data_IF_016341538814
#
_entry.id   IF_016341538814
#
_cell.length_a   1.000
_cell.length_b   1.000
_cell.length_c   1.000
_cell.angle_alpha   90.00
_cell.angle_beta   90.00
_cell.angle_gamma   90.00
#
_symmetry.space_group_name_H-M   'P 1'
#
loop_
_entity.id
_entity.type
_entity.pdbx_description
1 polymer ?
#
# COMPACT_ATOMS: atom_id res chain seq x y z
N UNK A 1 3.84 29.15 -25.70
CA UNK A 1 3.72 27.59 -25.12
C UNK A 1 4.26 26.49 -25.84
N UNK A 2 5.24 25.94 -25.94
CA UNK A 2 5.15 24.59 -26.77
C UNK A 2 4.49 23.62 -26.16
N UNK A 3 3.52 22.46 -26.85
CA UNK A 3 3.20 21.11 -26.70
C UNK A 3 4.20 20.59 -26.32
N UNK A 4 4.85 20.02 -25.17
CA UNK A 4 5.99 19.32 -24.89
C UNK A 4 5.30 17.81 -25.62
N UNK A 5 5.34 17.04 -26.58
CA UNK A 5 5.03 15.91 -27.12
C UNK A 5 5.42 15.02 -25.96
N UNK A 6 4.23 14.23 -25.65
CA UNK A 6 4.37 13.12 -24.71
C UNK A 6 5.96 12.19 -25.30
N UNK A 7 6.81 12.25 -24.75
CA UNK A 7 7.50 11.05 -25.08
C UNK A 7 7.46 9.82 -24.37
N UNK A 8 6.62 8.89 -24.81
CA UNK A 8 6.14 7.81 -24.60
C UNK A 8 7.41 6.89 -24.08
N UNK A 9 8.58 7.07 -24.81
CA UNK A 9 9.32 6.19 -24.22
C UNK A 9 10.19 6.46 -23.10
N UNK A 10 10.07 7.72 -22.55
CA UNK A 10 10.54 8.08 -20.81
C UNK A 10 9.56 7.33 -19.80
N UNK A 11 8.15 7.79 -20.61
CA UNK A 11 7.27 7.50 -19.44
C UNK A 11 6.75 5.51 -19.34
N UNK A 12 7.25 4.58 -19.75
CA UNK A 12 6.83 3.40 -20.26
C UNK A 12 8.05 2.70 -18.64
N UNK A 13 9.42 2.96 -18.98
CA UNK A 13 10.11 2.99 -17.62
C UNK A 13 9.51 3.05 -16.36
N UNK A 14 9.12 4.06 -16.16
CA UNK A 14 8.58 5.12 -15.34
C UNK A 14 7.35 4.31 -14.86
N UNK A 15 6.62 3.82 -15.52
CA UNK A 15 5.02 2.95 -15.12
C UNK A 15 5.45 1.75 -14.70
N UNK A 16 6.88 0.61 -15.17
CA UNK A 16 7.54 -0.42 -14.93
C UNK A 16 7.92 0.09 -13.63
N UNK A 17 8.31 1.05 -12.62
CA UNK A 17 8.61 1.27 -11.43
C UNK A 17 7.44 1.39 -10.18
N UNK A 18 5.85 1.60 -10.97
CA UNK A 18 4.49 1.05 -10.33
C UNK A 18 4.51 -0.17 -10.21
N UNK A 19 4.96 -1.11 -11.27
CA UNK A 19 4.23 -2.76 -11.30
C UNK A 19 5.07 -2.50 -9.55
N UNK A 20 6.71 -2.59 -9.89
CA UNK A 20 7.36 -2.80 -8.76
C UNK A 20 7.11 -2.29 -7.08
N UNK A 21 6.39 -1.14 -7.37
CA UNK A 21 5.96 -0.62 -6.28
C UNK A 21 4.67 -1.19 -5.59
N UNK A 22 3.80 -2.13 -6.67
CA UNK A 22 2.70 -3.12 -6.27
C UNK A 22 3.00 -4.33 -5.16
N UNK A 23 4.49 -4.48 -5.31
CA UNK A 23 5.17 -5.97 -5.27
C UNK A 23 4.73 -5.82 -3.45
N UNK A 24 5.24 -4.84 -2.82
CA UNK A 24 4.94 -4.61 -1.58
C UNK A 24 3.89 -5.62 -0.55
N UNK A 25 2.97 -5.70 -1.66
CA UNK A 25 1.48 -5.95 -1.25
C UNK A 25 1.13 -7.70 -1.40
N UNK A 26 2.68 -8.18 -1.76
CA UNK A 26 2.73 -9.32 -1.77
C UNK A 26 3.05 -10.19 0.06
N UNK A 27 3.01 -9.07 1.04
CA UNK A 27 2.92 -9.37 1.90
C UNK A 27 2.36 -10.29 2.88
N UNK A 28 0.74 -9.91 1.84
CA UNK A 28 -0.33 -10.25 2.36
C UNK A 28 -0.20 -12.26 2.31
N UNK A 29 -0.21 -12.53 0.98
CA UNK A 29 -0.29 -13.69 1.02
C UNK A 29 1.47 -14.21 1.39
N UNK A 30 2.34 -13.53 1.54
CA UNK A 30 3.43 -14.56 2.47
C UNK A 30 3.05 -15.07 3.41
N UNK A 31 2.64 -13.75 4.45
CA UNK A 31 2.41 -13.81 5.65
C UNK A 31 1.70 -15.23 6.00
N UNK A 32 0.73 -16.10 4.91
CA UNK A 32 0.23 -17.01 5.17
C UNK A 32 1.03 -18.12 5.01
N UNK A 33 1.70 -18.14 3.70
CA UNK A 33 2.51 -18.68 3.52
C UNK A 33 3.94 -19.40 4.88
N UNK A 34 4.52 -18.23 4.71
CA UNK A 34 5.59 -17.98 5.90
C UNK A 34 4.92 -18.88 7.25
N UNK A 35 3.56 -18.23 8.14
CA UNK A 35 3.33 -18.53 9.14
C UNK A 35 3.19 -20.25 9.13
N UNK A 36 2.54 -20.85 7.90
CA UNK A 36 2.46 -22.94 8.04
C UNK A 36 4.15 -23.22 7.83
N UNK A 37 5.07 -22.34 7.08
CA UNK A 37 6.57 -22.72 6.66
C UNK A 37 7.69 -23.10 7.70
N UNK A 38 6.82 -22.07 9.14
CA UNK A 38 7.64 -21.90 9.92
C UNK A 38 6.83 -22.12 11.54
N UNK A 39 5.72 -22.48 11.48
CA UNK A 39 4.89 -23.07 12.31
C UNK A 39 4.34 -21.53 13.41
N UNK A 40 4.89 -20.25 12.92
CA UNK A 40 4.49 -19.54 13.72
C UNK A 40 3.18 -19.13 14.70
N UNK A 41 3.34 -19.07 15.50
CA UNK A 41 2.12 -18.17 16.15
C UNK A 41 1.37 -16.74 15.23
N UNK A 42 -0.06 -16.25 15.57
CA UNK A 42 -0.86 -15.21 14.70
C UNK A 42 0.12 -14.00 15.24
N UNK A 43 0.91 -13.87 16.24
CA UNK A 43 1.54 -12.59 16.46
C UNK A 43 2.92 -12.56 15.69
N UNK A 44 3.03 -13.84 15.68
CA UNK A 44 4.90 -13.98 15.07
C UNK A 44 5.08 -13.61 13.76
N UNK A 45 3.50 -14.34 12.86
CA UNK A 45 3.23 -14.20 11.61
C UNK A 45 3.14 -12.49 10.91
N UNK A 46 2.78 -11.61 11.93
CA UNK A 46 2.45 -10.46 11.67
C UNK A 46 3.32 -9.53 12.05
N UNK A 47 4.63 -10.05 12.22
CA UNK A 47 6.13 -9.36 12.43
C UNK A 47 6.48 -9.58 10.54
N UNK A 48 6.09 -9.65 9.90
CA UNK A 48 6.54 -10.01 8.21
C UNK A 48 5.99 -8.18 8.22
N UNK A 49 4.33 -8.16 7.89
CA UNK A 49 3.84 -6.78 7.49
C UNK A 49 4.81 -5.62 8.45
N UNK A 50 4.90 -5.74 9.82
CA UNK A 50 5.75 -4.96 10.33
C UNK A 50 6.78 -4.51 9.91
N UNK A 51 7.91 -5.76 9.53
CA UNK A 51 8.87 -5.56 8.86
C UNK A 51 9.34 -4.90 7.42
N UNK A 52 7.67 -4.89 6.61
CA UNK A 52 7.66 -3.98 5.67
C UNK A 52 7.21 -2.49 5.73
N UNK A 53 6.21 -2.19 6.37
CA UNK A 53 5.86 -0.74 6.94
C UNK A 53 6.52 0.27 7.78
N UNK A 54 7.29 -0.46 8.69
CA UNK A 54 8.05 0.50 9.59
C UNK A 54 8.93 1.66 9.19
N UNK A 55 9.51 1.11 7.49
CA UNK A 55 10.40 1.71 7.25
C UNK A 55 10.06 3.10 6.69
N UNK A 56 8.29 3.07 6.26
CA UNK A 56 7.58 4.48 5.94
C UNK A 56 7.90 4.86 7.04
N UNK A 57 7.97 5.36 8.03
CA UNK A 57 8.18 5.95 9.33
C UNK A 57 9.69 6.66 9.05
N UNK A 58 10.59 5.90 9.02
CA UNK A 58 11.97 5.98 9.46
C UNK A 58 12.42 6.58 8.25
N UNK A 59 12.48 6.48 6.81
CA UNK A 59 12.78 6.96 5.48
C UNK A 59 11.79 7.50 4.81
N UNK A 60 10.42 8.11 4.86
CA UNK A 60 9.62 8.64 4.29
C UNK A 60 10.72 10.29 3.89
N UNK A 61 11.12 10.58 4.93
CA UNK A 61 11.37 12.77 5.22
C UNK A 61 12.67 12.66 4.54
N UNK A 62 14.03 11.43 5.06
CA UNK A 62 14.84 11.52 4.21
C UNK A 62 15.17 10.98 2.94
N UNK A 63 14.22 10.44 2.76
CA UNK A 63 14.10 9.97 1.26
C UNK A 63 13.71 11.35 0.26
N UNK A 64 12.59 11.61 0.84
CA UNK A 64 12.41 12.99 0.32
C UNK A 64 13.26 14.15 0.09
N UNK A 65 13.88 14.20 1.01
CA UNK A 65 15.32 15.83 1.21
C UNK A 65 16.07 15.13 0.26
N UNK A 66 16.60 13.69 0.66
CA UNK A 66 17.87 13.07 -0.31
C UNK A 66 17.40 12.88 -1.96
N UNK A 67 16.35 12.78 -2.27
CA UNK A 67 16.08 12.93 -3.19
C UNK A 67 16.14 14.09 -4.48
N UNK A 68 16.50 15.53 -3.71
CA UNK A 68 16.37 17.07 -4.15
C UNK A 68 17.67 16.50 -4.21
N UNK A 69 18.56 16.43 -3.70
CA UNK A 69 20.68 16.27 -4.06
C UNK A 69 20.47 15.62 -5.06
N UNK A 70 20.32 14.28 -4.65
CA UNK A 70 21.26 13.09 -5.34
C UNK A 70 19.86 13.14 -7.29
N UNK A 71 19.10 13.63 -6.99
CA UNK A 71 18.25 12.96 -7.79
C UNK A 71 16.79 12.26 -7.67
N UNK A 72 15.81 12.25 -8.71
CA UNK A 72 14.88 11.37 -8.55
C UNK A 72 15.02 9.97 -9.12
N UNK A 73 15.48 10.00 -10.65
CA UNK A 73 15.63 8.61 -11.15
C UNK A 73 16.76 8.03 -10.13
N UNK A 74 18.06 8.36 -9.67
CA UNK A 74 19.11 7.77 -9.04
C UNK A 74 18.35 7.19 -7.33
N UNK A 75 17.79 7.89 -7.24
CA UNK A 75 16.62 7.55 -5.68
C UNK A 75 15.90 6.57 -5.83
N UNK A 76 15.05 6.52 -7.47
CA UNK A 76 14.56 5.15 -7.70
C UNK A 76 15.16 4.37 -8.13
N UNK A 77 16.47 4.05 -8.56
CA UNK A 77 17.33 3.19 -8.73
C UNK A 77 17.52 2.69 -7.69
N UNK A 78 18.37 3.20 -6.56
CA UNK A 78 18.52 2.86 -5.49
C UNK A 78 17.04 2.20 -4.59
N UNK A 79 16.44 2.44 -4.76
CA UNK A 79 14.79 1.88 -3.85
C UNK A 79 14.76 0.54 -4.86
N UNK A 80 15.04 0.37 -5.90
CA UNK A 80 14.76 -0.62 -6.72
C UNK A 80 15.74 -1.61 -6.64
N UNK A 81 16.86 -1.32 -6.46
CA UNK A 81 17.77 -2.31 -6.22
C UNK A 81 17.92 -2.74 -4.60
N UNK A 82 17.65 -1.98 -3.58
CA UNK A 82 17.57 -2.54 -2.38
C UNK A 82 16.15 -3.71 -2.68
N UNK A 83 15.26 -3.59 -3.06
CA UNK A 83 13.87 -4.18 -3.28
C UNK A 83 14.32 -5.41 -4.18
N UNK A 84 15.12 -5.20 -4.55
CA UNK A 84 15.84 -6.71 -5.67
C UNK A 84 16.84 -7.41 -4.71
N UNK A 85 17.56 -6.81 -3.84
CA UNK A 85 18.54 -7.60 -3.06
C UNK A 85 17.16 -8.50 -2.09
N UNK A 86 16.91 -7.36 -1.39
CA UNK A 86 15.36 -8.47 -0.54
C UNK A 86 14.91 -9.41 -0.91
N UNK A 87 14.11 -9.32 -2.43
CA UNK A 87 13.59 -10.77 -3.04
C UNK A 87 14.19 -11.51 -3.22
N UNK A 88 15.59 -11.62 -3.41
CA UNK A 88 16.49 -12.55 -3.28
C UNK A 88 17.49 -13.68 -2.26
N UNK A 89 16.65 -12.56 -1.15
CA UNK A 89 17.58 -13.06 -0.08
C UNK A 89 17.02 -14.83 0.65
N UNK A 90 15.83 -14.79 0.48
CA UNK A 90 15.06 -15.88 1.03
C UNK A 90 15.80 -17.90 0.32
N UNK A 91 16.40 -17.24 -1.54
CA UNK A 91 17.09 -18.04 -1.89
C UNK A 91 18.63 -18.40 -1.93
N UNK A 92 19.00 -17.16 -1.00
CA UNK A 92 20.37 -18.09 -0.53
C UNK A 92 20.32 -19.02 0.97
N UNK A 93 19.54 -18.98 1.94
CA UNK A 93 18.91 -19.34 2.82
C UNK A 93 17.62 -18.96 3.22
N UNK A 94 16.97 -20.06 3.30
CA UNK A 94 15.65 -20.07 3.88
C UNK A 94 15.27 -20.35 5.63
N UNK A 95 15.06 -19.26 5.80
CA UNK A 95 14.94 -19.44 7.78
C UNK A 95 14.06 -18.25 7.95
N UNK A 96 13.34 -18.16 9.09
CA UNK A 96 12.58 -17.17 9.31
C UNK A 96 13.75 -15.79 9.45
N UNK A 97 14.85 -15.61 10.20
CA UNK A 97 15.46 -14.47 10.61
C UNK A 97 15.48 -14.07 9.07
N UNK A 98 16.05 -15.21 7.62
CA UNK A 98 16.52 -14.28 6.36
C UNK A 98 15.12 -13.99 5.54
N UNK A 99 14.21 -14.22 5.45
CA UNK A 99 12.55 -14.11 6.18
C UNK A 99 12.41 -12.60 5.82
N UNK A 100 12.91 -12.90 7.60
CA UNK A 100 12.33 -11.12 7.85
C UNK A 100 13.62 -9.61 7.40
N UNK A 101 14.63 -10.31 7.14
CA UNK A 101 15.95 -9.49 6.50
C UNK A 101 15.19 -9.33 4.66
N UNK A 102 14.49 -10.07 4.12
CA UNK A 102 14.29 -9.74 2.86
C UNK A 102 12.96 -9.11 2.87
N UNK A 103 11.97 -9.13 3.73
CA UNK A 103 10.98 -7.95 4.19
C UNK A 103 11.62 -6.80 4.80
N UNK A 104 12.51 -6.50 4.68
CA UNK A 104 13.10 -5.32 5.40
C UNK A 104 13.61 -4.59 3.83
N UNK A 105 14.38 -5.36 3.70
CA UNK A 105 14.70 -4.99 2.32
C UNK A 105 13.79 -4.49 1.15
N UNK A 106 12.76 -5.24 0.80
CA UNK A 106 11.56 -4.85 0.53
C UNK A 106 10.64 -3.54 0.61
N UNK A 107 10.27 -3.29 2.25
CA UNK A 107 10.03 -2.12 3.15
C UNK A 107 10.86 -0.91 2.88
N UNK A 108 12.41 -1.14 2.90
CA UNK A 108 13.03 -0.10 2.14
C UNK A 108 13.19 0.52 1.15
N UNK A 109 13.51 -0.61 0.40
CA UNK A 109 13.31 -0.17 -1.10
C UNK A 109 11.82 0.63 -1.68
N UNK A 110 10.74 -0.29 -1.29
CA UNK A 110 9.45 0.42 -1.44
C UNK A 110 9.15 1.70 -0.93
N UNK A 111 9.34 1.83 -0.06
CA UNK A 111 9.49 3.24 0.99
C UNK A 111 9.90 4.59 0.06
N UNK A 112 11.18 4.04 -0.42
CA UNK A 112 12.18 4.63 -1.66
C UNK A 112 11.40 5.13 -2.88
N UNK A 113 11.08 4.28 -3.09
CA UNK A 113 10.47 3.60 -4.70
C UNK A 113 9.05 4.71 -4.70
N UNK A 114 8.39 4.45 -3.50
CA UNK A 114 7.28 5.37 -3.59
C UNK A 114 7.09 6.72 -3.13
N UNK A 115 7.69 7.21 -2.46
CA UNK A 115 8.62 8.80 -2.03
C UNK A 115 8.91 9.49 -3.39
N UNK A 116 9.77 8.69 -4.12
CA UNK A 116 10.33 9.24 -5.36
C UNK A 116 9.45 8.79 -6.70
N UNK A 117 8.15 7.90 -6.92
CA UNK A 117 7.69 7.42 -7.89
C UNK A 117 6.89 8.65 -8.88
N UNK A 118 5.85 9.15 -7.63
CA UNK A 118 5.27 10.58 -8.19
C UNK A 118 6.02 11.47 -8.79
N UNK A 119 7.23 12.39 -8.05
CA UNK A 119 8.03 13.21 -8.27
C UNK A 119 8.37 12.85 -9.95
N UNK A 120 8.72 11.89 -9.68
CA UNK A 120 9.26 11.36 -11.40
C UNK A 120 8.53 11.37 -12.48
N UNK A 121 7.75 11.01 -11.89
CA UNK A 121 6.29 10.96 -12.76
C UNK A 121 6.03 12.84 -13.76
N UNK A 122 6.11 13.35 -12.72
CA UNK A 122 5.86 14.78 -12.58
C UNK A 122 7.24 15.68 -14.11
N UNK A 123 8.62 14.68 -13.90
CA UNK A 123 8.86 14.62 -15.10
C UNK A 123 9.24 14.35 -16.54
N UNK A 124 8.56 13.56 -16.63
CA UNK A 124 8.17 13.09 -17.71
C UNK A 124 6.46 13.02 -18.09
N UNK A 125 5.90 13.34 -17.83
CA UNK A 125 4.60 13.92 -17.91
C UNK A 125 3.98 15.40 -17.88
N UNK A 126 3.43 15.97 -19.04
CA UNK A 126 2.85 17.30 -18.77
C UNK A 126 1.89 17.47 -17.77
N UNK A 127 2.08 19.13 -17.21
CA UNK A 127 1.13 18.97 -16.02
C UNK A 127 -0.34 18.81 -16.14
N UNK A 128 -0.66 19.12 -17.45
CA UNK A 128 -2.18 19.18 -18.03
C UNK A 128 -2.68 17.43 -17.86
N UNK A 129 -1.63 16.85 -17.89
CA UNK A 129 -1.91 15.20 -18.16
C UNK A 129 -1.38 14.60 -16.69
N UNK A 130 -1.22 15.13 -15.72
CA UNK A 130 -0.03 14.36 -14.79
C UNK A 130 -1.19 13.98 -13.92
N UNK A 131 -2.27 14.46 -13.83
CA UNK A 131 -3.81 13.61 -12.43
C UNK A 131 -4.21 12.09 -13.47
N UNK A 132 -4.46 12.13 -15.12
CA UNK A 132 -4.53 11.10 -15.65
C UNK A 132 -3.53 10.04 -15.14
N UNK A 133 -2.23 10.51 -15.70
CA UNK A 133 -1.03 9.59 -15.12
C UNK A 133 -0.53 9.15 -14.28
N UNK A 134 -0.93 9.43 -12.75
CA UNK A 134 -0.96 9.23 -11.87
C UNK A 134 -1.92 8.34 -11.25
N UNK A 135 -3.06 8.85 -12.34
CA UNK A 135 -4.70 7.63 -11.45
C UNK A 135 -3.80 6.22 -12.34
N UNK A 136 -3.82 6.16 -13.32
CA UNK A 136 -3.39 5.15 -14.55
C UNK A 136 -2.14 4.36 -13.68
N UNK A 137 -1.11 5.47 -13.13
CA UNK A 137 0.21 4.22 -12.38
C UNK A 137 -0.39 3.68 -10.99
N UNK A 138 -1.10 4.60 -10.53
CA UNK A 138 -1.95 3.78 -9.22
C UNK A 138 -2.97 2.36 -9.73
N UNK A 139 -3.47 2.44 -10.85
CA UNK A 139 -4.57 1.38 -11.25
C UNK A 139 -3.33 0.25 -11.85
N UNK A 140 -1.70 0.71 -12.29
CA UNK A 140 -1.09 -0.56 -13.12
C UNK A 140 -0.51 -1.05 -11.47
N UNK A 141 -0.53 -0.34 -10.13
CA UNK A 141 0.26 -0.97 -9.43
C UNK A 141 -0.78 -1.60 -8.43
N UNK A 142 -2.42 -1.05 -8.79
CA UNK A 142 -3.36 -2.44 -8.18
C UNK A 142 -3.21 -3.87 -8.93
N UNK A 143 -3.07 -3.55 -10.11
CA UNK A 143 -3.05 -4.90 -11.19
C UNK A 143 -2.07 -5.88 -10.73
N UNK A 144 -0.79 -5.47 -10.18
CA UNK A 144 0.17 -6.19 -9.48
C UNK A 144 -0.12 -6.58 -8.22
N UNK A 145 -0.84 -6.12 -7.72
CA UNK A 145 -1.30 -6.12 -6.25
C UNK A 145 -2.58 -7.63 -6.28
N UNK A 146 -3.29 -7.49 -6.95
CA UNK A 146 -4.21 -8.61 -7.65
C UNK A 146 -2.86 -9.71 -8.33
N UNK A 147 -2.67 -9.55 -8.88
CA UNK A 147 -1.80 -10.57 -9.68
C UNK A 147 -0.79 -11.85 -8.62
N UNK A 148 -0.28 -10.88 -7.15
CA UNK A 148 0.50 -11.48 -6.45
C UNK A 148 0.01 -12.38 -5.79
N UNK A 149 -1.02 -12.51 -5.26
CA UNK A 149 -1.41 -13.92 -4.81
C UNK A 149 -1.81 -15.02 -5.28
N UNK A 150 -2.73 -14.74 -7.04
CA UNK A 150 -2.93 -15.86 -8.20
C UNK A 150 -1.39 -16.43 -8.29
N UNK A 151 -0.02 -15.61 -8.67
CA UNK A 151 1.34 -16.11 -9.14
C UNK A 151 1.99 -16.99 -7.66
N UNK A 152 1.47 -16.51 -6.71
CA UNK A 152 1.99 -17.08 -5.46
C UNK A 152 1.27 -18.62 -4.97
N UNK A 153 -0.29 -18.68 -5.03
CA UNK A 153 -0.59 -20.04 -5.03
C UNK A 153 -0.40 -20.56 -6.13
N UNK A 154 -0.46 -20.38 -7.72
CA UNK A 154 -0.16 -21.22 -8.77
C UNK A 154 1.46 -21.69 -8.86
N UNK A 155 2.44 -21.06 -8.25
CA UNK A 155 3.69 -21.38 -7.85
C UNK A 155 3.43 -22.63 -7.11
N UNK A 156 3.33 -22.20 -5.61
CA UNK A 156 2.66 -23.38 -4.72
C UNK A 156 2.14 -24.43 -5.10
N UNK A 157 0.82 -24.55 -5.77
CA UNK A 157 0.25 -25.46 -6.08
C UNK A 157 1.02 -26.53 -7.26
N UNK A 158 1.54 -25.73 -8.54
CA UNK A 158 2.29 -26.44 -9.52
C UNK A 158 3.77 -26.58 -8.92
N UNK A 159 4.61 -26.09 -8.54
CA UNK A 159 6.19 -26.64 -8.19
C UNK A 159 6.32 -26.94 -6.74
N UNK A 160 5.12 -26.66 -5.79
CA UNK A 160 5.25 -27.32 -4.55
C UNK A 160 6.33 -25.79 -3.50
N UNK A 161 6.19 -24.97 -3.97
CA UNK A 161 6.97 -23.46 -3.26
C UNK A 161 6.29 -22.36 -3.70
N UNK A 162 5.65 -21.53 -2.89
CA UNK A 162 5.31 -20.21 -3.36
C UNK A 162 6.29 -18.99 -3.00
N UNK A 163 7.50 -19.41 -2.97
CA UNK A 163 8.75 -18.23 -3.50
C UNK A 163 9.17 -18.07 -4.57
N UNK A 164 8.39 -18.71 -5.75
CA UNK A 164 8.68 -18.59 -6.82
C UNK A 164 8.10 -17.65 -7.56
N UNK A 165 7.02 -16.80 -6.78
CA UNK A 165 6.72 -15.23 -7.00
C UNK A 165 7.44 -14.30 -6.49
N UNK A 166 8.66 -14.43 -5.86
CA UNK A 166 9.75 -13.90 -5.70
C UNK A 166 10.99 -13.58 -6.67
N UNK A 167 10.90 -14.98 -7.42
CA UNK A 167 11.97 -15.05 -8.45
C UNK A 167 10.86 -13.86 -10.08
N UNK A 168 10.08 -13.87 -9.92
CA UNK A 168 9.30 -13.38 -11.01
C UNK A 168 9.39 -12.07 -10.65
N UNK A 169 9.41 -11.46 -9.52
CA UNK A 169 9.52 -10.06 -9.19
C UNK A 169 10.65 -9.92 -8.96
N UNK A 170 11.46 -9.93 -9.35
CA UNK A 170 12.75 -10.02 -8.82
C UNK A 170 13.57 -9.94 -9.96
N UNK A 171 12.79 -10.59 -11.27
CA UNK A 171 13.25 -10.35 -12.81
C UNK A 171 12.93 -8.95 -13.56
N UNK A 172 11.27 -8.49 -13.08
CA UNK A 172 10.48 -7.59 -13.21
C UNK A 172 11.30 -6.60 -12.90
N UNK A 173 11.96 -6.41 -11.34
CA UNK A 173 12.58 -5.93 -10.75
C UNK A 173 13.97 -4.93 -11.55
N UNK A 174 14.26 -5.99 -11.84
CA UNK A 174 16.01 -5.89 -12.50
C UNK A 174 15.78 -5.42 -14.42
N UNK A 175 14.63 -5.81 -14.57
CA UNK A 175 14.21 -4.95 -16.12
C UNK A 175 13.85 -3.50 -15.67
N UNK A 176 13.22 -3.58 -14.40
CA UNK A 176 12.67 -1.99 -14.42
C UNK A 176 14.16 -1.17 -13.99
N UNK A 177 15.42 -1.64 -13.43
CA UNK A 177 16.31 -1.04 -13.28
C UNK A 177 17.18 -0.97 -14.64
N UNK A 178 17.11 -1.74 -15.26
CA UNK A 178 18.12 -1.63 -16.50
C UNK A 178 17.36 -0.57 -17.15
N UNK A 179 15.94 -0.70 -17.77
CA UNK A 179 15.16 -0.08 -18.42
C UNK A 179 15.44 1.36 -18.13
N UNK A 180 14.95 2.06 -16.76
CA UNK A 180 14.75 3.53 -16.16
C UNK A 180 16.39 3.60 -16.26
N UNK A 181 17.88 2.73 -16.16
CA UNK A 181 19.12 3.44 -15.74
C UNK A 181 19.29 4.03 -17.23
N UNK A 182 18.90 3.01 -18.35
CA UNK A 182 19.27 3.79 -19.55
C UNK A 182 18.67 4.73 -20.21
N UNK A 183 16.97 5.25 -20.02
CA UNK A 183 16.16 6.07 -20.18
C UNK A 183 17.12 7.45 -19.87
N UNK A 184 17.20 8.62 -20.63
CA UNK A 184 17.79 9.42 -20.11
C UNK A 184 16.69 10.91 -19.95
N UNK A 185 16.85 11.17 -18.65
CA UNK A 185 15.55 11.85 -17.92
C UNK A 185 16.42 13.23 -17.25
N UNK A 186 15.51 14.47 -18.00
CA UNK A 186 16.10 15.40 -17.63
C UNK A 186 15.25 15.91 -16.13
N UNK A 187 15.63 16.01 -14.50
CA UNK A 187 15.66 16.59 -13.81
C UNK A 187 15.42 18.11 -13.79
N UNK A 188 14.08 18.60 -13.81
CA UNK A 188 14.17 19.78 -12.89
C UNK A 188 14.55 20.36 -11.81
N UNK A 189 15.60 20.56 -11.46
CA UNK A 189 16.32 20.70 -10.28
C UNK A 189 15.51 21.75 -9.41
N UNK A 190 15.22 21.29 -8.17
CA UNK A 190 14.65 22.27 -7.39
C UNK A 190 13.27 22.83 -6.99
N UNK A 191 12.23 22.51 -5.81
CA UNK A 191 11.64 23.11 -5.22
C UNK A 191 12.43 24.28 -4.08
N UNK A 192 11.69 26.05 -4.23
CA UNK A 192 12.42 26.66 -3.82
C UNK A 192 12.81 26.47 -2.55
N UNK A 193 11.64 26.00 -1.90
CA UNK A 193 11.44 25.54 -0.14
C UNK A 193 11.42 23.86 -0.11
N UNK A 194 12.62 23.74 0.28
CA UNK A 194 12.66 21.63 0.84
C UNK A 194 12.00 21.64 1.94
N UNK A 195 10.37 20.46 2.15
CA UNK A 195 10.27 20.71 3.00
C UNK A 195 10.63 19.88 4.45
N UNK A 196 11.50 20.35 5.51
CA UNK A 196 11.99 20.04 6.57
C UNK A 196 11.19 19.50 7.73
N UNK A 197 12.33 18.43 8.46
CA UNK A 197 10.99 17.55 9.54
C UNK A 197 10.59 18.47 10.77
N UNK A 198 11.29 19.51 11.04
CA UNK A 198 11.16 20.45 12.22
C UNK A 198 9.44 21.03 11.36
N UNK A 199 9.44 21.28 10.09
CA UNK A 199 8.40 22.08 9.00
C UNK A 199 7.06 21.17 9.39
N UNK A 200 7.43 19.55 9.24
CA UNK A 200 6.15 18.64 9.07
C UNK A 200 5.97 18.04 10.53
N UNK A 201 6.85 18.61 11.68
CA UNK A 201 6.51 18.09 12.91
C UNK A 201 5.68 18.75 13.74
N UNK A 202 5.75 20.47 13.54
CA UNK A 202 4.95 22.00 13.95
C UNK A 202 3.17 21.24 13.32
N UNK A 203 3.41 21.24 12.05
CA UNK A 203 2.23 20.75 11.50
C UNK A 203 1.63 19.69 12.06
N UNK A 204 1.85 18.94 12.81
CA UNK A 204 1.29 17.85 13.35
C UNK A 204 0.52 18.92 15.04
N UNK A 205 0.58 20.01 14.98
CA UNK A 205 -0.29 20.55 16.11
C UNK A 205 -1.54 20.99 15.56
N UNK A 206 -1.97 21.09 14.51
CA UNK A 206 -2.89 21.98 13.84
C UNK A 206 -3.87 20.28 13.55
N UNK A 207 -5.14 20.36 14.74
CA UNK A 207 -6.10 19.32 14.45
C UNK A 207 -6.44 18.46 13.10
N UNK A 208 -6.69 19.33 12.16
CA UNK A 208 -6.76 19.09 10.73
C UNK A 208 -5.92 18.31 10.38
N UNK A 209 -4.76 18.58 10.32
CA UNK A 209 -3.31 17.92 9.59
C UNK A 209 -3.63 16.20 10.84
N UNK A 210 -3.19 16.73 12.17
CA UNK A 210 -3.05 15.48 12.66
C UNK A 210 -4.19 14.64 12.55
N UNK A 211 -5.73 15.01 12.21
CA UNK A 211 -6.60 13.94 12.36
C UNK A 211 -6.84 13.42 10.60
N UNK A 212 -6.42 14.04 10.01
CA UNK A 212 -5.94 13.05 8.32
C UNK A 212 -4.60 12.27 8.57
N UNK A 213 -3.71 12.71 9.27
CA UNK A 213 -2.29 11.66 9.85
C UNK A 213 -2.65 10.69 10.00
N UNK A 214 -3.58 10.76 11.49
CA UNK A 214 -4.25 9.59 11.73
C UNK A 214 -5.39 8.45 10.92
N UNK A 215 -5.99 9.39 10.42
CA UNK A 215 -6.82 8.58 9.37
C UNK A 215 -6.22 8.11 8.09
N UNK A 216 -5.89 8.37 7.61
CA UNK A 216 -3.79 7.60 6.45
C UNK A 216 -3.39 6.75 8.13
N UNK A 217 -3.17 6.14 8.86
CA UNK A 217 -2.45 5.74 9.95
C UNK A 217 -3.86 4.49 9.87
N UNK A 218 -5.01 4.50 10.04
CA UNK A 218 -6.06 3.73 10.17
C UNK A 218 -6.13 3.34 9.40
N UNK A 219 -6.50 3.89 8.22
CA UNK A 219 -7.11 2.99 6.63
C UNK A 219 -5.84 2.27 5.65
N UNK A 220 -4.29 2.78 5.80
CA UNK A 220 -3.70 1.76 5.87
C UNK A 220 -3.28 0.72 6.60
N UNK A 221 -3.45 0.98 8.08
CA UNK A 221 -3.36 -0.70 9.17
C UNK A 221 -4.31 -1.28 8.86
N UNK A 222 -5.98 -1.11 8.48
CA UNK A 222 -6.96 -1.89 7.99
C UNK A 222 -6.79 -2.43 6.66
N UNK A 223 -6.63 -1.55 5.83
CA UNK A 223 -6.37 -2.51 4.32
C UNK A 223 -4.83 -3.26 4.45
N UNK A 224 -3.79 -3.22 5.20
CA UNK A 224 -2.71 -4.24 5.40
C UNK A 224 -3.23 -5.25 6.49
N UNK A 225 -3.96 -4.64 7.64
CA UNK A 225 -4.52 -5.91 8.21
C UNK A 225 -5.24 -6.90 7.28
N UNK A 226 -6.18 -6.41 6.47
CA UNK A 226 -7.10 -7.33 6.24
C UNK A 226 -6.16 -8.37 4.84
N UNK A 227 -5.19 -7.43 4.07
CA UNK A 227 -4.53 -8.24 3.12
C UNK A 227 -3.52 -9.63 3.92
N UNK A 228 -3.29 -8.60 5.19
CA UNK A 228 -2.47 -10.50 5.59
C UNK A 228 -2.97 -10.88 6.65
N UNK A 229 -4.70 -10.94 6.78
CA UNK A 229 -5.51 -11.86 7.59
C UNK A 229 -6.33 -12.56 6.58
N UNK A 230 -6.73 -12.06 5.28
CA UNK A 230 -7.83 -13.01 4.84
C UNK A 230 -7.48 -14.11 4.57
N UNK A 231 -6.47 -15.02 4.94
CA UNK A 231 -5.77 -16.30 4.55
C UNK A 231 -6.57 -16.98 5.60
N UNK A 232 -5.78 -16.39 7.02
CA UNK A 232 -6.69 -16.75 8.49
C UNK A 232 -8.34 -16.96 8.42
N UNK A 233 -8.77 -15.90 7.74
CA UNK A 233 -9.80 -15.69 8.16
C UNK A 233 -10.67 -16.70 7.44
N UNK A 234 -10.59 -17.13 6.15
CA UNK A 234 -11.32 -17.85 5.37
C UNK A 234 -10.70 -19.50 5.75
N UNK A 235 -9.00 -19.42 6.34
CA UNK A 235 -9.03 -21.15 7.23
C UNK A 235 -9.62 -20.74 8.52
N UNK A 236 -9.49 -20.25 9.09
CA UNK A 236 -10.03 -20.08 10.66
C UNK A 236 -11.65 -20.56 10.67
N UNK A 237 -12.20 -19.14 10.18
CA UNK A 237 -13.85 -19.39 10.01
C UNK A 237 -14.24 -20.85 9.36
N UNK A 238 -13.91 -20.98 8.17
CA UNK A 238 -14.70 -21.79 7.02
C UNK A 238 -13.90 -23.00 6.83
N UNK A 239 -12.91 -23.45 7.40
CA UNK A 239 -12.13 -24.47 6.99
C UNK A 239 -11.24 -24.33 5.39
N UNK A 240 -11.09 -23.47 4.60
CA UNK A 240 -10.66 -23.32 3.69
C UNK A 240 -8.98 -24.15 3.55
N UNK A 241 -8.63 -24.50 1.93
CA UNK A 241 -6.93 -24.89 2.66
C UNK A 241 -6.32 -23.16 2.61
N UNK A 242 -4.99 -23.15 2.53
CA UNK A 242 -4.33 -22.41 2.13
C UNK A 242 -3.90 -21.26 0.70
N UNK A 243 -4.30 -22.69 -0.17
CA UNK A 243 -4.10 -21.82 -1.63
C UNK A 243 -5.59 -21.75 -1.64
N UNK A 244 -6.42 -21.77 -1.41
CA UNK A 244 -7.63 -21.81 -1.65
C UNK A 244 -8.07 -20.26 -1.15
N UNK A 245 -7.65 -20.25 0.36
CA UNK A 245 -7.82 -18.77 1.19
C UNK A 245 -7.27 -18.24 0.21
N UNK A 246 -5.76 -18.29 -0.08
CA UNK A 246 -5.08 -16.87 -0.89
C UNK A 246 -6.24 -16.25 -1.64
N UNK A 247 -7.04 -16.65 -2.52
CA UNK A 247 -7.70 -16.19 -3.50
C UNK A 247 -8.67 -15.60 -2.75
N UNK A 248 -8.88 -15.38 -2.01
CA UNK A 248 -9.31 -14.65 -0.96
C UNK A 248 -9.16 -13.11 -0.98
N UNK A 249 -7.32 -12.48 -0.74
CA UNK A 249 -6.83 -11.54 -1.41
C UNK A 249 -6.78 -11.10 -2.69
N UNK A 250 -6.89 -11.97 -3.56
CA UNK A 250 -7.18 -11.37 -5.01
C UNK A 250 -8.36 -11.04 -5.15
N UNK A 251 -9.82 -11.44 -4.43
CA UNK A 251 -11.28 -11.43 -4.45
C UNK A 251 -11.33 -9.20 -3.76
N UNK A 252 -10.15 -9.26 -2.71
CA UNK A 252 -10.19 -8.09 -2.27
C UNK A 252 -9.33 -7.09 -2.90
N UNK A 253 -8.25 -6.98 -3.63
CA UNK A 253 -7.69 -6.55 -4.68
C UNK A 253 -8.37 -5.72 -5.77
N UNK A 254 -9.30 -7.10 -6.48
CA UNK A 254 -10.38 -6.58 -7.08
C UNK A 254 -11.21 -5.85 -7.10
N UNK A 255 -11.74 -6.09 -5.98
CA UNK A 255 -12.72 -5.09 -5.54
C UNK A 255 -12.18 -3.89 -4.99
N UNK A 256 -11.08 -3.67 -4.72
CA UNK A 256 -10.53 -2.23 -4.78
C UNK A 256 -10.09 -1.53 -5.70
N UNK A 257 -9.79 -2.18 -6.87
CA UNK A 257 -9.76 -1.63 -8.37
C UNK A 257 -11.03 -1.26 -8.59
N UNK A 258 -11.80 -1.99 -8.40
CA UNK A 258 -12.82 -1.78 -9.42
C UNK A 258 -13.73 -0.36 -8.15
N UNK A 259 -13.62 -0.55 -6.93
CA UNK A 259 -14.06 0.68 -6.33
C UNK A 259 -12.87 2.18 -6.57
N UNK A 260 -12.04 1.87 -6.88
CA UNK A 260 -11.16 2.87 -7.75
C UNK A 260 -11.50 3.58 -8.73
N UNK A 261 -11.71 2.77 -9.52
CA UNK A 261 -12.71 2.93 -11.34
C UNK A 261 -13.90 3.62 -10.58
N UNK A 262 -14.70 3.01 -10.42
CA UNK A 262 -15.90 3.47 -10.45
C UNK A 262 -15.77 4.75 -9.36
N UNK A 263 -14.88 4.86 -8.46
CA UNK A 263 -14.83 6.36 -7.38
C UNK A 263 -14.14 7.46 -8.59
N UNK A 264 -13.04 7.07 -8.99
CA UNK A 264 -12.98 8.55 -10.02
C UNK A 264 -14.09 9.18 -10.59
N UNK A 265 -15.01 7.59 -11.26
CA UNK A 265 -16.67 8.64 -12.05
C UNK A 265 -17.42 9.16 -11.16
N UNK A 266 -17.30 8.47 -10.00
CA UNK A 266 -18.32 9.24 -8.89
C UNK A 266 -18.37 10.59 -8.45
N UNK A 267 -17.06 10.88 -7.83
CA UNK A 267 -16.59 12.01 -7.34
C UNK A 267 -16.69 13.14 -8.37
N UNK A 268 -17.24 12.82 -9.67
CA UNK A 268 -17.24 13.91 -10.75
C UNK A 268 -18.61 14.59 -10.29
N UNK A 269 -19.27 13.64 -9.56
CA UNK A 269 -21.02 14.22 -8.97
C UNK A 269 -21.24 13.71 -7.62
N UNK A 270 -20.41 13.26 -7.09
CA UNK A 270 -20.15 13.03 -5.58
C UNK A 270 -19.44 14.27 -4.74
N UNK A 271 -19.64 14.81 -3.67
CA UNK A 271 -19.17 15.41 -2.19
C UNK A 271 -18.00 14.58 -2.03
N UNK A 272 -16.39 14.67 -1.83
CA UNK A 272 -15.48 13.94 -1.15
C UNK A 272 -16.32 13.24 0.52
N UNK A 273 -16.92 14.32 0.93
CA UNK A 273 -16.88 13.71 2.39
C UNK A 273 -18.23 12.82 2.43
N UNK A 274 -19.32 13.26 1.41
CA UNK A 274 -20.01 11.95 1.42
C UNK A 274 -19.70 10.53 0.87
N UNK A 275 -18.77 10.75 -0.15
CA UNK A 275 -18.42 9.51 -0.56
C UNK A 275 -17.26 8.71 0.52
N UNK A 276 -17.05 9.50 1.11
CA UNK A 276 -15.84 8.80 2.19
C UNK A 276 -16.51 8.33 3.11
N UNK A 277 -17.64 8.82 3.45
CA UNK A 277 -18.83 8.03 4.78
C UNK A 277 -19.62 7.18 4.28
N UNK A 278 -19.75 7.03 2.86
CA UNK A 278 -20.58 5.54 2.75
C UNK A 278 -19.63 4.62 2.17
N UNK A 279 -18.47 4.93 1.70
CA UNK A 279 -17.18 3.88 1.62
C UNK A 279 -17.02 3.35 2.90
N UNK A 280 -16.82 4.26 3.63
CA UNK A 280 -16.27 3.63 4.76
C UNK A 280 -17.55 3.10 5.56
N UNK A 281 -18.75 3.04 5.80
CA UNK A 281 -19.99 2.55 6.21
C UNK A 281 -20.10 1.33 5.49
N UNK A 282 -19.68 1.06 4.18
CA UNK A 282 -19.90 -0.32 3.45
C UNK A 282 -18.51 -1.41 3.43
N UNK A 283 -17.39 -0.54 3.89
CA UNK A 283 -16.18 -1.37 4.56
C UNK A 283 -16.62 -1.80 6.03
N UNK A 284 -17.13 -1.18 6.83
CA UNK A 284 -17.81 -2.02 8.09
C UNK A 284 -19.17 -2.90 7.76
N UNK A 285 -19.99 -2.56 7.13
CA UNK A 285 -20.76 -3.36 6.40
C UNK A 285 -20.27 -4.78 6.41
N UNK A 286 -19.07 -4.86 5.49
CA UNK A 286 -18.51 -5.86 5.24
C UNK A 286 -17.64 -6.32 6.00
N UNK A 287 -17.13 -6.19 7.41
CA UNK A 287 -16.36 -6.63 8.38
C UNK A 287 -17.72 -7.59 9.22
N UNK A 288 -18.57 -6.79 9.37
CA UNK A 288 -19.60 -7.21 10.11
C UNK A 288 -20.44 -8.69 9.58
N UNK A 289 -20.40 -8.48 7.80
CA UNK A 289 -20.34 -9.71 7.13
C UNK A 289 -19.79 -10.76 7.30
N UNK A 290 -18.30 -10.41 7.16
CA UNK A 290 -16.97 -11.94 7.69
C UNK A 290 -17.95 -12.17 9.02
N UNK A 291 -17.63 -11.58 10.47
CA UNK A 291 -17.99 -12.07 11.60
C UNK A 291 -19.11 -12.92 11.39
N UNK A 292 -20.57 -12.65 10.64
CA UNK A 292 -21.36 -13.14 10.98
C UNK A 292 -21.65 -14.32 9.75
N UNK A 293 -20.61 -14.09 8.74
CA UNK A 293 -20.45 -15.34 7.73
C UNK A 293 -21.03 -17.07 8.11
N UNK A 294 -21.43 -17.36 7.67
CA UNK A 294 -22.02 -18.91 8.01
C UNK A 294 -21.23 -20.02 6.96
N UNK A 295 -21.31 -19.56 5.72
CA UNK A 295 -20.15 -19.85 4.58
C UNK A 295 -19.25 -19.18 4.34
N UNK A 296 -18.14 -19.97 3.16
CA UNK A 296 -16.88 -19.45 2.89
C UNK A 296 -17.19 -18.53 1.90
N UNK A 297 -18.29 -19.06 0.92
CA UNK A 297 -18.98 -18.13 -0.07
C UNK A 297 -19.28 -16.59 0.31
N UNK A 298 -19.91 -16.49 1.79
CA UNK A 298 -20.72 -15.24 2.17
C UNK A 298 -19.50 -14.69 2.63
N UNK A 299 -18.40 -15.54 3.53
CA UNK A 299 -17.03 -14.49 3.91
C UNK A 299 -16.12 -13.82 2.57
N UNK A 300 -16.69 -14.63 1.38
CA UNK A 300 -15.57 -13.99 -0.18
C UNK A 300 -16.29 -12.84 -0.12
N UNK A 301 -17.61 -13.55 -0.53
CA UNK A 301 -19.09 -11.87 -0.66
C UNK A 301 -18.61 -10.07 -0.09
N UNK A 302 -18.44 -10.67 1.49
CA UNK A 302 -18.14 -9.87 2.60
C UNK A 302 -16.66 -9.57 2.21
N UNK A 303 -15.75 -10.00 2.04
CA UNK A 303 -14.34 -9.49 1.77
C UNK A 303 -14.17 -8.86 0.45
N UNK A 304 -15.12 -9.22 -0.52
CA UNK A 304 -15.57 -7.94 -1.81
C UNK A 304 -16.29 -6.74 -1.19
N UNK A 305 -16.85 -6.80 -0.24
CA UNK A 305 -17.87 -5.65 0.10
C UNK A 305 -16.76 -4.92 0.73
N UNK A 306 -15.76 -5.02 1.77
CA UNK A 306 -14.63 -4.88 2.06
C UNK A 306 -14.20 -4.05 1.66
N UNK A 307 -13.42 -4.42 0.50
CA UNK A 307 -12.39 -3.80 -0.82
C UNK A 307 -13.12 -2.82 -1.44
N UNK A 308 -14.44 -3.27 -2.04
CA UNK A 308 -15.22 -1.97 -2.72
C UNK A 308 -15.44 -0.76 -1.41
N UNK A 309 -15.76 -0.90 -0.10
CA UNK A 309 -15.14 -0.08 1.01
C UNK A 309 -14.02 0.81 0.80
N UNK A 310 -13.17 0.11 1.02
CA UNK A 310 -11.77 0.69 1.38
C UNK A 310 -11.07 1.11 0.37
N UNK A 311 -11.56 0.78 -1.24
CA UNK A 311 -10.64 1.02 -2.39
C UNK A 311 -10.47 2.59 -2.10
N UNK A 312 -11.45 3.60 -2.23
CA UNK A 312 -11.09 5.08 -2.31
C UNK A 312 -10.77 5.97 -0.69
N UNK A 313 -10.90 5.20 0.49
CA UNK A 313 -10.62 5.70 1.53
C UNK A 313 -9.54 6.37 1.53
N UNK A 314 -8.13 6.20 0.83
CA UNK A 314 -6.72 6.42 0.73
C UNK A 314 -6.67 7.76 -0.04
N UNK A 315 -7.32 7.53 -0.88
CA UNK A 315 -6.84 8.81 -2.11
C UNK A 315 -7.81 10.49 -1.75
N UNK A 316 -9.16 9.81 -1.03
CA UNK A 316 -9.92 10.45 -0.81
C UNK A 316 -9.54 11.14 0.83
N UNK A 317 -8.54 10.85 1.65
CA UNK A 317 -8.37 11.81 3.07
C UNK A 317 -6.93 12.40 2.57
N UNK A 318 -6.38 11.74 1.64
CA UNK A 318 -5.39 12.31 0.51
C UNK A 318 -5.62 13.81 0.01
N UNK A 319 -6.61 13.93 -0.77
CA UNK A 319 -7.16 14.59 -1.32
C UNK A 319 -7.44 15.61 -0.23
N UNK A 320 -8.36 15.57 0.90
CA UNK A 320 -9.50 16.37 1.20
C UNK A 320 -7.98 17.03 2.27
N UNK A 321 -6.82 16.17 2.79
CA UNK A 321 -5.97 17.28 3.64
C UNK A 321 -5.11 17.99 2.67
N UNK A 322 -4.78 17.73 1.37
CA UNK A 322 -4.15 19.00 0.98
C UNK A 322 -5.19 19.91 0.63
N UNK A 323 -6.51 20.06 -0.12
CA UNK A 323 -7.25 20.59 -0.50
C UNK A 323 -7.54 21.43 0.90
N UNK A 324 -7.78 21.14 2.14
CA UNK A 324 -7.90 21.90 3.19
C UNK A 324 -6.66 23.04 3.49
N UNK A 325 -5.53 22.87 3.35
CA UNK A 325 -4.14 23.75 3.47
C UNK A 325 -3.02 23.20 2.09
N UNK A 326 -3.57 23.91 1.25
CA UNK A 326 -3.05 24.71 -0.41
C UNK A 326 -1.42 24.38 0.06
N UNK A 327 -1.43 25.80 0.51
CA UNK A 327 0.08 26.34 0.66
C UNK A 327 0.90 25.32 1.73
N UNK A 328 0.16 24.49 1.87
CA UNK A 328 1.27 23.25 2.74
C UNK A 328 1.14 21.86 2.46
N UNK A 329 0.77 21.87 1.15
CA UNK A 329 0.89 20.63 0.51
C UNK A 329 1.80 19.49 0.46
N UNK A 330 2.84 20.29 0.03
CA UNK A 330 4.39 19.34 0.45
C UNK A 330 4.68 18.58 2.03
N UNK A 331 4.22 19.28 2.71
CA UNK A 331 4.88 18.89 4.16
C UNK A 331 3.78 17.70 4.61
N UNK A 332 2.41 18.15 4.26
CA UNK A 332 1.37 17.46 4.44
C UNK A 332 1.14 16.20 3.05
N UNK A 333 2.07 16.11 2.43
CA UNK A 333 1.99 14.72 1.53
C UNK A 333 3.59 14.01 2.39
N UNK A 334 4.24 14.67 2.83
CA UNK A 334 5.33 14.03 3.50
C UNK A 334 4.92 13.12 4.91
N UNK A 335 3.93 13.76 5.61
CA UNK A 335 3.37 13.63 6.48
C UNK A 335 2.15 12.56 6.41
N UNK A 336 1.91 12.22 5.57
CA UNK A 336 0.29 11.54 4.83
C UNK A 336 1.47 10.17 4.65
N UNK A 337 2.34 9.96 3.84
CA UNK A 337 3.44 8.93 3.47
C UNK A 337 3.80 8.57 5.02
N UNK A 338 4.43 9.68 5.78
CA UNK A 338 4.97 8.84 7.29
C UNK A 338 4.08 8.01 7.92
N UNK A 339 2.19 8.60 7.92
CA UNK A 339 1.06 7.92 8.30
C UNK A 339 0.88 6.36 7.61
N UNK A 340 1.56 5.73 6.28
CA UNK A 340 1.61 4.86 6.40
C UNK A 340 2.19 3.61 7.34
N UNK A 341 3.13 3.82 8.06
CA UNK A 341 3.61 2.96 9.48
C UNK A 341 2.11 2.54 10.17
N UNK A 342 0.60 2.71 10.01
CA UNK A 342 -0.31 2.30 10.26
C UNK A 342 -0.04 0.90 9.68
N UNK A 343 0.27 0.63 8.44
CA UNK A 343 0.62 -0.99 7.94
C UNK A 343 1.55 -2.01 8.72
N UNK A 344 2.27 -1.17 9.54
CA UNK A 344 3.34 -1.97 10.54
C UNK A 344 2.73 -2.32 11.74
N UNK A 345 1.65 -1.32 12.28
CA UNK A 345 1.39 -1.09 13.53
C UNK A 345 -0.32 -2.09 14.13
N UNK A 346 -0.41 -1.63 13.09
CA UNK A 346 -2.23 -2.34 13.17
C UNK A 346 -2.16 -4.05 12.96
N UNK A 347 -1.37 -4.70 12.14
CA UNK A 347 -1.46 -6.21 11.63
C UNK A 347 -0.41 -6.65 12.82
N UNK A 348 0.24 -6.41 14.16
CA UNK A 348 0.61 -7.12 15.18
C UNK A 348 -0.35 -6.81 15.90
N UNK A 349 -1.13 -5.86 16.50
CA UNK A 349 -1.97 -6.07 17.38
C UNK A 349 -3.19 -6.80 16.66
N UNK A 350 -3.39 -7.08 16.06
CA UNK A 350 -4.55 -8.17 15.55
C UNK A 350 -3.96 -9.48 15.88
N UNK A 351 -2.49 -9.42 15.37
CA UNK A 351 -2.03 -10.93 16.26
C UNK A 351 -2.59 -11.11 17.25
N UNK A 352 -1.86 -10.09 18.15
CA UNK A 352 -2.27 -10.70 19.31
C UNK A 352 -3.19 -10.72 20.03
N UNK A 353 -4.29 -10.01 19.33
CA UNK A 353 -5.74 -9.97 19.64
C UNK A 353 -6.32 -11.46 19.22
N UNK A 354 -5.62 -11.85 18.16
CA UNK A 354 -6.07 -12.82 17.60
C UNK A 354 -5.86 -14.44 18.26
N UNK A 355 -4.79 -14.34 18.95
CA UNK A 355 -3.74 -15.10 20.34
C UNK A 355 -4.97 -15.25 20.89
N UNK A 356 -4.99 -14.09 21.65
CA UNK A 356 -6.20 -14.13 22.79
C UNK A 356 -7.82 -14.13 23.16
N UNK A 357 -8.31 -13.56 21.60
CA UNK A 357 -9.96 -14.05 21.93
C UNK A 357 -10.31 -14.59 20.04
N UNK A 358 -9.13 -15.18 19.83
CA UNK A 358 -9.30 -15.57 18.07
C UNK A 358 -9.53 -14.67 17.36
N UNK A 359 -9.68 -15.22 16.38
CA UNK A 359 -9.46 -14.42 15.13
C UNK A 359 -10.57 -13.08 14.88
N UNK A 360 -11.75 -13.53 15.73
CA UNK A 360 -12.70 -12.23 15.32
C UNK A 360 -12.63 -11.32 16.20
N UNK A 361 -11.81 -11.08 17.46
CA UNK A 361 -11.23 -10.50 17.96
C UNK A 361 -10.11 -9.37 16.73
N UNK A 362 -9.71 -10.38 15.79
CA UNK A 362 -8.87 -9.13 14.96
C UNK A 362 -9.78 -8.67 13.89
N UNK A 363 -10.60 -8.58 14.02
CA UNK A 363 -11.64 -8.01 12.72
C UNK A 363 -12.33 -6.66 13.59
N UNK A 364 -12.47 -7.42 14.61
CA UNK A 364 -12.51 -6.24 15.86
C UNK A 364 -12.05 -4.66 15.73
N UNK A 365 -10.47 -4.95 15.45
CA UNK A 365 -9.65 -3.90 15.37
C UNK A 365 -10.03 -3.21 13.82
N UNK A 366 -10.15 -4.26 13.21
CA UNK A 366 -10.22 -3.46 11.33
C UNK A 366 -11.54 -2.61 11.60
N UNK A 367 -12.61 -3.12 12.59
CA UNK A 367 -13.92 -2.08 12.82
C UNK A 367 -13.56 -0.84 13.37
N UNK A 368 -12.60 -0.93 14.23
CA UNK A 368 -12.42 0.24 15.09
C UNK A 368 -11.95 1.35 14.27
N UNK A 369 -10.53 0.99 13.28
CA UNK A 369 -9.89 1.66 12.51
C UNK A 369 -10.87 2.19 11.38
N UNK A 370 -11.74 1.53 10.74
CA UNK A 370 -12.93 2.00 10.42
C UNK A 370 -14.18 3.12 10.88
N UNK A 371 -14.20 2.78 12.02
CA UNK A 371 -15.14 3.72 12.48
C UNK A 371 -14.49 5.26 12.89
N UNK A 372 -13.39 4.93 13.22
CA UNK A 372 -12.44 6.28 12.96
C UNK A 372 -12.58 7.16 11.86
N UNK A 373 -12.85 6.97 10.75
CA UNK A 373 -12.82 7.57 9.71
C UNK A 373 -14.36 8.40 9.78
N UNK A 374 -15.47 7.70 10.22
CA UNK A 374 -16.47 8.79 10.47
C UNK A 374 -16.67 9.84 11.23
N UNK A 375 -15.50 10.36 11.87
CA UNK A 375 -15.23 11.49 12.40
C UNK A 375 -14.48 12.36 12.08
N UNK A 376 -14.23 12.10 10.26
CA UNK A 376 -13.25 12.79 9.77
C UNK A 376 -14.76 13.84 9.11
N UNK A 377 -15.50 13.51 8.65
CA UNK A 377 -16.35 14.84 8.72
C UNK A 377 -16.87 15.86 9.66
N UNK A 378 -16.26 16.14 11.17
CA UNK A 378 -16.50 17.03 11.68
C UNK A 378 -15.01 17.75 12.34
N UNK A 379 -13.92 17.17 11.89
CA UNK A 379 -12.91 18.02 11.59
C UNK A 379 -13.03 19.11 10.56
N UNK A 380 -13.24 20.03 10.85
CA UNK A 380 -12.82 21.47 9.65
C UNK A 380 -11.44 21.89 9.49
N UNK A 381 -10.93 22.35 8.47
CA UNK A 381 -9.60 22.77 8.16
C UNK A 381 -9.94 24.57 8.62
N UNK A 382 -8.78 24.95 9.29
CA UNK A 382 -9.05 26.33 10.22
C UNK A 382 -8.55 27.50 8.97
N UNK A 383 -8.09 27.40 7.72
CA UNK A 383 -8.01 27.90 6.47
C UNK A 383 -9.42 28.57 6.31
#
# INVERSE_FOLDING_TARGET
MTSQKINISKIFPVFLTFIVMGFVDIVGVSTGYIQKDFELSDTLAQFIPFMVFIWFFVFSIPVGVLQDKIGKKRMMNIGLFVTLVGLLIPFIYYSFISVLIAFIGIGIGNTIVQVAANPLLQEVVSQKKLSSFLSLSQFVKAITSLLGPIVATFAALKYGDWKWVLIVYAVVTLLSILWLSTTKIEEKIKSEIPASFSSCMKLLTNKFVLAMVIAIFFIVGADVGMNSNIQGFLMKLHGYSLENASYGISIYFTALMISRFVGAILLQFLKPIFFLVSTTILALAGILLIIFSTTGIMAQVAIFIVGLGAGNLFPLIFSIAINGMPSRSNEISGLLVMAIVGGALVPPLMGVVSTSTGIIGSLIILALCFIFLLFIPFVKSND
#
